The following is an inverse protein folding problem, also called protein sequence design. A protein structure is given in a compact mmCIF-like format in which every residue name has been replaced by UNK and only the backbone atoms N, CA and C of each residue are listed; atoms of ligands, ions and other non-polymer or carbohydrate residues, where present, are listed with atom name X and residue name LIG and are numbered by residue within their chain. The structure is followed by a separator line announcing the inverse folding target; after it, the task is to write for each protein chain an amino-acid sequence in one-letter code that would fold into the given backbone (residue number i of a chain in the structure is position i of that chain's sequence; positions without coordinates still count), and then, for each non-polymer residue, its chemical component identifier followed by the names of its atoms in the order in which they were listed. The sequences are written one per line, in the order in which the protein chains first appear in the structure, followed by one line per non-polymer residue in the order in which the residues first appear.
data_IF_462478539465
#
_entry.id   IF_462478539465
#
_cell.length_a   1.000
_cell.length_b   1.000
_cell.length_c   1.000
_cell.angle_alpha   90.00
_cell.angle_beta   90.00
_cell.angle_gamma   90.00
#
_symmetry.space_group_name_H-M   'P 1'
#
loop_
_entity.id
_entity.type
_entity.pdbx_description
1 polymer ?
#
# COMPACT_ATOMS: atom_id res chain seq x y z
N UNK A 1 2.19 -15.92 25.88
CA UNK A 1 1.15 -15.75 25.41
C UNK A 1 0.90 -14.76 24.28
N UNK A 2 0.93 -15.12 22.93
CA UNK A 2 1.72 -13.97 21.98
C UNK A 2 0.14 -13.37 21.71
N UNK A 3 0.17 -12.19 21.02
CA UNK A 3 -0.67 -11.15 20.84
C UNK A 3 -1.78 -11.68 19.77
N UNK A 4 -1.54 -12.25 18.93
CA UNK A 4 -2.12 -13.43 18.35
C UNK A 4 -3.52 -14.41 19.47
N UNK A 5 -2.76 -14.60 20.22
CA UNK A 5 -3.67 -15.62 21.34
C UNK A 5 -4.42 -14.44 21.81
N UNK A 6 -3.71 -13.29 22.80
CA UNK A 6 -4.45 -12.63 23.15
C UNK A 6 -5.84 -12.05 22.12
N UNK A 7 -5.73 -11.48 21.09
CA UNK A 7 -6.86 -11.32 19.83
C UNK A 7 -7.72 -12.35 20.12
N UNK A 8 -7.42 -13.86 20.00
CA UNK A 8 -8.61 -14.79 19.97
C UNK A 8 -9.06 -14.89 21.22
N UNK A 9 -9.18 -15.17 22.10
CA UNK A 9 -9.61 -15.15 23.71
C UNK A 9 -10.58 -14.17 23.48
N UNK A 10 -9.99 -12.49 23.02
CA UNK A 10 -10.74 -11.68 23.66
C UNK A 10 -12.17 -11.27 22.42
N UNK A 11 -11.97 -12.17 21.34
CA UNK A 11 -12.81 -11.89 19.86
C UNK A 11 -14.19 -12.95 20.86
N UNK A 12 -13.58 -14.03 21.32
CA UNK A 12 -14.75 -15.10 22.24
C UNK A 12 -15.58 -14.59 22.97
N UNK A 13 -14.79 -13.79 23.79
CA UNK A 13 -15.65 -12.45 24.78
C UNK A 13 -16.74 -11.59 24.05
N UNK A 14 -16.95 -11.34 22.74
CA UNK A 14 -17.41 -10.11 21.98
C UNK A 14 -18.78 -10.70 21.52
N UNK A 15 -20.05 -10.23 22.47
CA UNK A 15 -21.20 -10.53 22.52
C UNK A 15 -21.61 -10.35 20.90
N UNK A 16 -22.60 -11.47 20.11
CA UNK A 16 -22.74 -11.79 18.63
C UNK A 16 -23.36 -10.05 18.36
N UNK A 17 -24.18 -9.31 18.94
CA UNK A 17 -24.52 -7.75 18.44
C UNK A 17 -23.85 -7.00 18.09
N UNK A 18 -22.40 -7.43 19.07
CA UNK A 18 -21.08 -6.49 18.29
C UNK A 18 -19.94 -7.01 17.75
N UNK A 19 -20.34 -7.75 16.93
CA UNK A 19 -19.44 -8.65 16.57
C UNK A 19 -18.95 -8.09 15.18
N UNK A 20 -20.23 -7.85 14.15
CA UNK A 20 -20.00 -6.81 13.06
C UNK A 20 -18.84 -5.66 13.17
N UNK A 21 -19.13 -4.80 14.26
CA UNK A 21 -18.11 -3.93 14.30
C UNK A 21 -16.45 -4.87 14.19
N UNK A 22 -16.26 -5.68 15.02
CA UNK A 22 -14.55 -6.28 14.81
C UNK A 22 -14.46 -7.12 13.39
N UNK A 23 -15.54 -7.19 13.07
CA UNK A 23 -15.30 -8.19 11.61
C UNK A 23 -14.70 -6.91 10.84
N UNK A 24 -15.35 -5.90 10.37
CA UNK A 24 -14.46 -5.44 9.19
C UNK A 24 -13.13 -4.66 9.77
N UNK A 25 -12.56 -4.36 10.96
CA UNK A 25 -11.39 -3.95 11.26
C UNK A 25 -10.64 -4.97 11.02
N UNK A 26 -10.80 -7.03 11.01
CA UNK A 26 -10.52 -7.39 10.92
C UNK A 26 -10.32 -8.10 9.52
N UNK A 27 -11.12 -7.94 8.71
CA UNK A 27 -10.94 -7.78 7.12
C UNK A 27 -10.11 -6.90 6.75
N UNK A 28 -9.94 -5.33 7.13
CA UNK A 28 -9.08 -4.81 6.68
C UNK A 28 -7.53 -4.90 7.20
N UNK A 29 -7.42 -5.44 8.46
CA UNK A 29 -6.01 -6.21 8.75
C UNK A 29 -5.40 -7.27 8.60
N UNK A 30 -6.14 -8.15 7.97
CA UNK A 30 -6.03 -9.26 7.16
C UNK A 30 -5.90 -8.86 5.68
N UNK A 31 -5.63 -7.76 5.06
CA UNK A 31 -5.15 -7.24 3.53
C UNK A 31 -3.37 -6.93 4.15
N UNK A 32 -2.95 -8.32 3.07
CA UNK A 32 -1.23 -8.27 3.04
C UNK A 32 -1.15 -6.39 2.81
N UNK A 33 0.15 -6.15 3.31
CA UNK A 33 0.63 -4.95 2.56
C UNK A 33 0.65 -5.21 0.98
N UNK A 34 0.76 -4.48 0.27
CA UNK A 34 0.73 -3.98 -0.97
C UNK A 34 2.74 -4.06 -1.43
N UNK A 35 2.38 -4.69 -2.47
CA UNK A 35 4.13 -4.34 -3.02
C UNK A 35 3.77 -4.53 -4.28
N UNK A 36 4.47 -3.28 -4.86
CA UNK A 36 4.24 -2.86 -6.25
C UNK A 36 4.73 -3.88 -7.10
N UNK A 37 4.17 -3.79 -8.19
CA UNK A 37 4.63 -4.95 -9.12
C UNK A 37 6.15 -5.05 -9.60
N UNK A 38 6.51 -6.05 -10.29
CA UNK A 38 7.83 -6.13 -10.84
C UNK A 38 8.23 -4.95 -11.44
N UNK A 39 7.47 -4.34 -12.45
CA UNK A 39 7.57 -3.36 -13.39
C UNK A 39 7.64 -1.96 -12.75
N UNK A 40 6.77 -1.81 -11.41
CA UNK A 40 7.62 -0.45 -10.73
C UNK A 40 8.41 -0.86 -9.60
N UNK A 41 8.75 -1.82 -9.38
CA UNK A 41 9.78 -2.06 -8.46
C UNK A 41 11.65 -1.77 -9.38
N UNK A 42 11.11 -2.36 -10.56
CA UNK A 42 12.15 -1.88 -11.30
C UNK A 42 12.46 -0.37 -11.98
N UNK A 43 11.40 0.32 -11.92
CA UNK A 43 11.50 1.45 -12.08
C UNK A 43 12.14 2.30 -10.79
N UNK A 44 11.91 1.84 -9.83
CA UNK A 44 12.00 2.32 -8.33
C UNK A 44 13.58 2.37 -8.36
N UNK A 45 14.13 1.13 -8.47
CA UNK A 45 15.42 0.37 -8.71
C UNK A 45 16.26 1.69 -9.16
N UNK A 46 16.06 1.36 -10.60
CA UNK A 46 16.56 1.95 -11.92
C UNK A 46 16.86 3.97 -11.44
N UNK A 47 15.93 4.34 -10.99
CA UNK A 47 16.29 5.46 -10.06
C UNK A 47 17.02 6.07 -8.96
N UNK A 48 17.13 4.92 -7.90
CA UNK A 48 17.58 4.62 -6.52
C UNK A 48 19.34 4.54 -7.34
N UNK A 49 19.60 3.81 -8.52
CA UNK A 49 20.44 3.50 -9.01
C UNK A 49 21.18 5.24 -10.09
N UNK A 50 20.44 5.97 -9.95
CA UNK A 50 20.79 7.45 -10.26
C UNK A 50 20.39 6.92 -11.99
N UNK A 51 19.69 6.19 -12.31
CA UNK A 51 19.17 6.13 -13.80
C UNK A 51 17.76 7.17 -14.06
N UNK A 52 16.89 6.78 -15.51
CA UNK A 52 15.74 7.76 -15.59
C UNK A 52 16.25 8.85 -16.25
N UNK A 53 14.99 9.53 -16.52
CA UNK A 53 15.12 10.78 -17.36
C UNK A 53 15.19 11.71 -16.37
N UNK A 54 15.94 12.56 -15.89
CA UNK A 54 15.89 14.38 -15.28
C UNK A 54 14.78 15.34 -16.51
N UNK A 55 14.44 15.17 -16.27
CA UNK A 55 13.30 17.23 -16.88
C UNK A 55 14.20 18.26 -16.82
N UNK A 56 14.07 19.06 -17.63
CA UNK A 56 15.05 20.36 -17.07
C UNK A 56 13.88 21.19 -17.81
N UNK A 57 14.01 22.36 -17.21
CA UNK A 57 12.83 23.37 -18.48
C UNK A 57 11.63 24.03 -17.19
N UNK A 58 10.19 24.70 -17.52
CA UNK A 58 9.23 24.73 -16.96
C UNK A 58 8.69 24.01 -16.95
N UNK A 59 7.58 24.07 -16.22
CA UNK A 59 6.88 22.84 -15.82
C UNK A 59 5.90 23.06 -16.89
N UNK A 60 5.45 24.28 -17.91
CA UNK A 60 5.04 24.11 -19.00
C UNK A 60 5.04 22.88 -20.06
N UNK A 61 6.89 23.14 -20.30
CA UNK A 61 7.27 22.26 -21.31
C UNK A 61 7.73 20.90 -20.91
N UNK A 62 7.18 20.63 -19.71
CA UNK A 62 7.00 18.77 -19.16
C UNK A 62 6.16 18.46 -19.66
N UNK A 63 4.92 19.13 -19.34
CA UNK A 63 3.72 18.63 -19.37
C UNK A 63 3.17 18.67 -21.15
N UNK A 64 3.83 19.74 -22.10
CA UNK A 64 3.91 19.37 -23.58
C UNK A 64 4.65 18.31 -23.84
N UNK A 65 5.58 17.76 -23.62
CA UNK A 65 6.48 16.54 -23.63
C UNK A 65 5.59 15.54 -23.17
N UNK A 66 4.77 15.31 -22.26
CA UNK A 66 3.85 14.18 -21.66
C UNK A 66 3.04 13.83 -22.59
N UNK A 67 2.20 15.33 -23.27
CA UNK A 67 1.09 15.25 -24.12
C UNK A 67 1.47 14.67 -25.63
N UNK A 68 2.89 14.80 -26.15
CA UNK A 68 3.50 14.41 -26.95
C UNK A 68 3.84 12.72 -27.50
N UNK A 69 3.55 12.13 -26.48
CA UNK A 69 3.88 10.48 -26.86
C UNK A 69 2.09 10.02 -26.99
#
# INVERSE_FOLDING_TARGET
MSNRELAKNLIDQIPESRMYYVISYLQGAAIPDEVPNAETIAAIEELEAGGGTVFTGSTDDFFKQLMED
#
